data_IF_176907358219
#
_entry.id   IF_176907358219
#
_cell.length_a   1.000
_cell.length_b   1.000
_cell.length_c   1.000
_cell.angle_alpha   90.00
_cell.angle_beta   90.00
_cell.angle_gamma   90.00
#
_symmetry.space_group_name_H-M   'P 1'
#
loop_
_entity.id
_entity.type
_entity.pdbx_description
1 polymer ?
#
# COMPACT_ATOMS: atom_id res chain seq x y z
N UNK A 1 -32.12 6.17 6.48
CA UNK A 1 -30.89 4.65 6.82
C UNK A 1 -30.19 4.90 7.38
N UNK A 2 -30.35 4.24 9.01
CA UNK A 2 -29.01 4.58 9.71
C UNK A 2 -27.90 3.67 9.60
N UNK A 3 -26.86 4.36 8.86
CA UNK A 3 -25.36 4.05 8.80
C UNK A 3 -24.86 3.58 10.36
N UNK A 4 -24.97 2.31 10.76
CA UNK A 4 -24.31 2.01 11.47
C UNK A 4 -22.77 2.13 11.82
N UNK A 5 -22.80 3.12 12.62
CA UNK A 5 -21.37 3.84 13.36
C UNK A 5 -20.40 2.30 14.04
N UNK A 6 -19.62 2.17 13.34
CA UNK A 6 -18.54 1.45 13.54
C UNK A 6 -18.56 1.32 15.86
N UNK A 7 -19.08 0.62 15.78
CA UNK A 7 -18.08 0.46 17.87
C UNK A 7 -16.90 0.78 18.03
N UNK A 8 -16.22 0.73 17.17
CA UNK A 8 -15.17 0.99 17.08
C UNK A 8 -14.38 1.78 15.82
N UNK A 9 -13.17 3.03 16.44
CA UNK A 9 -12.84 3.76 15.39
C UNK A 9 -11.09 3.55 15.55
N UNK A 10 -10.82 2.87 14.45
CA UNK A 10 -9.43 2.95 14.39
C UNK A 10 -8.40 3.85 13.63
N UNK A 11 -7.36 4.53 14.21
CA UNK A 11 -6.41 5.52 13.98
C UNK A 11 -5.03 4.85 13.55
N UNK A 12 -4.89 5.23 12.65
CA UNK A 12 -3.05 5.07 11.94
C UNK A 12 -2.24 6.32 12.30
N UNK A 13 -1.26 6.22 13.00
CA UNK A 13 -0.55 7.29 13.17
C UNK A 13 1.40 6.70 12.18
N UNK A 14 1.44 7.57 11.43
CA UNK A 14 2.63 7.16 10.47
C UNK A 14 4.12 7.68 11.72
N UNK A 15 5.03 6.73 12.23
CA UNK A 15 6.13 7.09 13.17
C UNK A 15 7.22 7.30 12.19
N UNK A 16 7.33 7.58 11.13
CA UNK A 16 8.63 8.20 9.87
C UNK A 16 7.92 8.78 8.63
N UNK A 17 8.60 9.34 7.97
CA UNK A 17 8.24 10.35 6.80
C UNK A 17 7.73 9.05 5.72
N UNK A 18 8.83 7.56 5.81
CA UNK A 18 8.43 7.04 4.82
C UNK A 18 6.81 6.39 4.91
N UNK A 19 6.24 5.79 6.07
CA UNK A 19 5.52 5.55 6.80
C UNK A 19 4.06 6.41 5.87
N UNK A 20 4.75 7.99 6.58
CA UNK A 20 3.82 8.69 5.75
C UNK A 20 3.01 8.71 4.06
N UNK A 21 4.00 8.42 3.72
CA UNK A 21 4.34 8.90 2.28
C UNK A 21 3.71 7.51 1.82
N UNK A 22 3.43 6.53 2.35
CA UNK A 22 2.83 5.03 1.96
C UNK A 22 1.38 5.52 2.51
N UNK A 23 1.17 5.94 3.59
CA UNK A 23 -0.07 5.80 4.15
C UNK A 23 -1.13 6.50 3.31
N UNK A 24 -0.30 8.27 3.02
CA UNK A 24 -0.74 8.93 2.01
C UNK A 24 -1.46 8.40 0.22
N UNK A 25 -0.07 7.58 -0.07
CA UNK A 25 -0.67 6.83 -1.15
C UNK A 25 -1.76 6.06 -1.57
N UNK A 26 -1.47 5.21 -0.36
CA UNK A 26 -2.86 4.57 0.08
C UNK A 26 -4.62 5.08 0.12
N UNK A 27 -4.28 5.84 0.48
CA UNK A 27 -5.32 7.04 0.46
C UNK A 27 -5.62 7.59 -0.57
N UNK A 28 -4.90 8.20 -1.51
CA UNK A 28 -4.99 8.64 -3.06
C UNK A 28 -5.23 7.61 -3.96
N UNK A 29 -4.77 6.18 -3.47
CA UNK A 29 -5.23 5.10 -4.81
C UNK A 29 -6.46 4.51 -4.23
N UNK A 30 -7.19 4.82 -3.29
CA UNK A 30 -8.54 4.71 -2.68
C UNK A 30 -9.38 5.62 -3.14
N UNK A 31 -8.71 6.41 -2.97
CA UNK A 31 -9.80 7.97 -3.75
C UNK A 31 -9.83 7.94 -4.80
N UNK A 32 -9.10 7.63 -5.99
CA UNK A 32 -8.97 6.99 -7.34
C UNK A 32 -10.24 6.01 -7.52
N UNK A 33 -9.82 5.02 -6.99
CA UNK A 33 -10.92 3.96 -7.43
C UNK A 33 -11.72 3.72 -6.70
N UNK A 34 -12.00 4.59 -5.58
CA UNK A 34 -13.77 5.14 -5.43
C UNK A 34 -14.28 5.98 -6.31
N UNK A 35 -13.73 6.90 -6.99
CA UNK A 35 -14.35 8.35 -8.01
C UNK A 35 -14.09 7.58 -9.31
N UNK A 36 -13.04 7.02 -9.90
CA UNK A 36 -12.87 6.38 -11.40
C UNK A 36 -14.36 5.76 -11.73
N UNK A 37 -14.98 4.97 -11.35
CA UNK A 37 -16.60 4.04 -11.75
C UNK A 37 -17.29 5.26 -11.98
N UNK A 38 -17.64 6.13 -11.45
CA UNK A 38 -18.48 7.52 -11.09
C UNK A 38 -18.91 8.41 -12.53
N UNK A 39 -19.82 7.85 -13.32
CA UNK A 39 -19.89 9.43 -14.28
C UNK A 39 -20.23 10.48 -13.63
N UNK A 40 -19.97 11.30 -12.89
CA UNK A 40 -20.56 12.59 -12.53
C UNK A 40 -19.07 13.71 -12.90
N UNK A 41 -19.70 14.65 -12.57
CA UNK A 41 -18.65 15.53 -13.01
C UNK A 41 -17.12 16.26 -11.71
N UNK A 42 -18.03 15.55 -10.59
CA UNK A 42 -17.08 15.89 -9.31
C UNK A 42 -16.82 14.49 -9.16
N UNK A 43 -17.02 13.57 -9.34
CA UNK A 43 -16.22 11.99 -9.36
C UNK A 43 -14.86 12.43 -10.11
N UNK A 44 -15.40 13.06 -11.50
CA UNK A 44 -14.43 13.30 -12.47
C UNK A 44 -13.05 13.93 -11.87
N UNK A 45 -13.39 15.50 -11.98
CA UNK A 45 -12.19 16.39 -10.65
C UNK A 45 -11.69 15.55 -9.78
N UNK A 46 -12.40 15.00 -8.44
CA UNK A 46 -12.04 14.34 -7.47
C UNK A 46 -11.07 13.31 -7.76
N UNK A 47 -10.93 12.20 -9.07
CA UNK A 47 -10.22 11.63 -9.27
C UNK A 47 -9.12 12.06 -10.04
N UNK A 48 -9.04 13.41 -10.76
CA UNK A 48 -7.60 13.73 -11.38
C UNK A 48 -6.91 14.61 -10.54
N UNK A 49 -7.72 15.43 -9.23
CA UNK A 49 -7.08 16.20 -8.21
C UNK A 49 -5.79 14.91 -7.69
N UNK A 50 -6.46 13.72 -7.20
CA UNK A 50 -5.75 12.41 -6.76
C UNK A 50 -5.08 11.82 -7.12
N UNK A 51 -5.23 11.76 -8.64
CA UNK A 51 -3.69 11.37 -9.30
C UNK A 51 -2.89 12.54 -9.38
N UNK A 52 -3.02 14.12 -9.92
CA UNK A 52 -2.46 14.94 -9.67
C UNK A 52 -1.54 14.71 -8.27
N UNK A 53 -2.04 14.94 -7.01
CA UNK A 53 -1.54 14.50 -6.08
C UNK A 53 -0.68 13.49 -5.76
N UNK A 54 -0.99 12.45 -6.17
CA UNK A 54 0.33 10.88 -6.67
C UNK A 54 1.55 11.58 -7.34
N UNK A 55 1.19 12.62 -8.56
CA UNK A 55 2.52 12.64 -9.49
C UNK A 55 3.53 13.64 -8.40
N UNK A 56 2.69 14.60 -8.07
CA UNK A 56 3.73 15.19 -7.17
C UNK A 56 4.63 14.11 -6.06
N UNK A 57 3.87 13.62 -5.35
CA UNK A 57 4.39 12.72 -4.66
C UNK A 57 5.76 11.83 -5.37
N UNK A 58 5.52 11.03 -6.81
CA UNK A 58 6.17 10.22 -7.40
C UNK A 58 7.48 11.69 -7.95
N UNK A 59 7.19 12.39 -7.91
CA UNK A 59 8.40 13.38 -8.78
C UNK A 59 9.75 13.88 -7.50
N UNK A 60 9.10 14.01 -6.19
CA UNK A 60 9.83 14.42 -4.81
C UNK A 60 10.33 13.51 -4.28
N UNK A 61 10.00 11.71 -4.33
CA UNK A 61 11.08 10.94 -3.54
C UNK A 61 11.24 9.46 -4.63
N UNK A 62 12.21 9.21 -4.03
CA UNK A 62 12.62 7.60 -4.78
C UNK A 62 11.63 6.51 -4.46
N UNK A 63 10.55 6.68 -4.34
CA UNK A 63 9.42 5.57 -3.88
C UNK A 63 9.66 4.09 -4.59
N UNK A 64 9.88 3.91 -5.40
CA UNK A 64 10.59 2.68 -6.27
C UNK A 64 11.53 2.60 -5.42
N UNK A 65 12.80 2.95 -5.22
CA UNK A 65 13.94 2.77 -4.18
C UNK A 65 13.42 1.85 -2.75
N UNK A 66 12.85 2.97 -2.07
CA UNK A 66 12.03 2.44 -0.96
C UNK A 66 11.27 1.73 -1.10
N UNK A 67 10.57 0.98 -1.78
CA UNK A 67 9.44 0.34 -1.68
C UNK A 67 9.90 -1.15 -1.75
N UNK A 68 11.46 -1.18 -2.66
CA UNK A 68 12.05 -2.65 -3.03
C UNK A 68 12.64 -2.66 -1.71
N UNK A 69 13.60 -1.60 -0.95
CA UNK A 69 14.32 -1.79 0.31
C UNK A 69 13.38 -2.47 0.94
N UNK A 70 12.05 -1.99 1.16
CA UNK A 70 11.56 -2.50 2.29
C UNK A 70 10.35 -3.86 2.20
N UNK A 71 10.42 -4.08 0.57
CA UNK A 71 9.83 -5.38 -0.01
C UNK A 71 11.23 -6.68 0.75
N UNK A 72 12.36 -6.44 0.45
CA UNK A 72 13.26 -7.14 0.89
C UNK A 72 13.40 -7.32 2.27
N UNK A 73 13.89 -6.25 2.97
CA UNK A 73 13.58 -6.17 4.30
C UNK A 73 12.18 -7.31 4.94
N UNK A 74 10.95 -6.81 4.65
CA UNK A 74 10.11 -8.10 4.70
C UNK A 74 9.75 -9.39 4.91
N UNK A 75 10.67 -9.36 2.91
CA UNK A 75 11.19 -10.72 2.70
C UNK A 75 11.71 -11.84 3.47
N UNK A 76 13.16 -11.14 4.12
CA UNK A 76 13.86 -11.54 5.19
C UNK A 76 13.59 -12.15 6.50
N UNK A 77 12.93 -10.72 6.79
CA UNK A 77 11.97 -10.95 8.55
C UNK A 77 11.08 -12.07 8.39
N UNK A 78 10.90 -12.33 7.44
CA UNK A 78 9.71 -13.39 6.92
C UNK A 78 9.94 -14.89 6.79
N UNK A 79 11.29 -15.03 5.64
CA UNK A 79 12.13 -15.96 5.97
C UNK A 79 12.64 -16.36 7.08
N UNK A 80 12.96 -15.43 7.63
CA UNK A 80 13.42 -15.78 9.39
C UNK A 80 12.66 -16.82 10.01
N UNK A 81 11.45 -16.79 9.78
CA UNK A 81 10.76 -17.05 10.83
C UNK A 81 9.77 -18.84 10.21
N UNK A 82 10.60 -19.25 9.30
CA UNK A 82 10.50 -20.47 8.45
C UNK A 82 10.39 -21.71 9.51
N UNK A 83 11.75 -21.58 10.25
CA UNK A 83 12.00 -22.75 11.48
C UNK A 83 11.27 -22.84 12.54
N UNK A 84 10.29 -21.32 12.90
CA UNK A 84 9.67 -21.46 13.97
C UNK A 84 8.75 -22.83 14.03
N UNK A 85 8.48 -23.43 15.20
CA UNK A 85 7.25 -24.73 15.80
C UNK A 85 6.31 -23.44 15.34
N UNK A 86 5.09 -24.51 14.72
CA UNK A 86 3.54 -23.93 14.39
C UNK A 86 3.75 -22.38 13.30
N UNK A 87 4.66 -22.30 12.37
CA UNK A 87 4.76 -21.54 11.32
C UNK A 87 4.22 -22.32 9.84
N UNK A 88 3.12 -22.20 8.99
CA UNK A 88 2.75 -23.13 8.21
C UNK A 88 4.02 -22.88 7.02
N UNK A 89 4.87 -23.75 6.81
CA UNK A 89 5.57 -23.50 5.58
C UNK A 89 5.27 -23.01 4.12
N UNK A 90 4.42 -23.97 3.72
CA UNK A 90 3.47 -23.83 2.56
C UNK A 90 2.79 -22.40 2.42
N UNK A 91 2.14 -21.33 3.08
CA UNK A 91 1.83 -20.66 3.30
C UNK A 91 2.80 -19.56 3.50
N UNK A 92 4.01 -19.77 3.76
CA UNK A 92 4.89 -19.04 4.13
C UNK A 92 5.67 -18.96 2.77
N UNK A 93 6.06 -19.53 2.13
CA UNK A 93 6.55 -20.03 0.59
C UNK A 93 5.68 -19.34 -0.56
N UNK A 94 4.22 -19.36 -0.54
CA UNK A 94 3.57 -18.90 -1.06
C UNK A 94 3.31 -17.04 -1.06
N UNK A 95 3.88 -16.61 0.24
CA UNK A 95 4.34 -15.05 0.39
C UNK A 95 5.17 -14.54 0.15
N UNK A 96 6.30 -15.64 0.38
CA UNK A 96 7.85 -14.55 -0.13
C UNK A 96 7.83 -15.55 -1.85
N UNK A 97 6.95 -16.05 -2.26
CA UNK A 97 6.73 -15.58 -3.87
C UNK A 97 5.92 -14.50 -4.28
N UNK A 98 4.93 -14.17 -4.00
CA UNK A 98 4.07 -12.97 -3.66
C UNK A 98 4.95 -11.83 -4.00
N UNK A 99 5.69 -11.91 -3.01
CA UNK A 99 6.53 -10.53 -2.20
C UNK A 99 7.82 -10.43 -3.25
N UNK A 100 8.57 -11.81 -3.74
CA UNK A 100 9.56 -11.62 -4.98
C UNK A 100 8.70 -11.10 -6.59
N UNK A 101 7.53 -11.73 -6.17
CA UNK A 101 6.80 -11.31 -7.94
C UNK A 101 6.55 -9.66 -7.22
N UNK A 102 6.16 -9.20 -6.74
CA UNK A 102 5.83 -7.95 -6.43
C UNK A 102 6.83 -7.06 -7.04
N UNK A 103 8.18 -7.22 -5.92
CA UNK A 103 9.22 -6.58 -5.85
C UNK A 103 9.90 -6.65 -7.60
N UNK A 104 9.80 -7.69 -8.44
CA UNK A 104 10.22 -7.76 -9.68
C UNK A 104 9.25 -6.58 -10.57
N UNK A 105 8.17 -6.89 -10.53
CA UNK A 105 7.08 -5.68 -11.23
C UNK A 105 7.75 -4.21 -10.97
N UNK A 106 8.10 -3.88 -9.23
CA UNK A 106 8.24 -2.78 -9.49
C UNK A 106 9.91 -2.32 -10.35
N UNK A 107 10.66 -3.36 -10.22
CA UNK A 107 11.87 -3.68 -10.80
C UNK A 107 11.95 -3.02 -12.26
N UNK A 108 10.91 -3.68 -13.22
CA UNK A 108 10.49 -3.27 -14.68
C UNK A 108 10.51 -2.07 -14.95
#
# INVERSE_FOLDING_TARGET
>A
MASATPDKITFEHPLNEKMRTLLRLEHLFRQVNHYLPNADTWSSRSAIDALLDMVNIFSRADIKADLIKELDRQREKLAGIRRNPGVDAERLDIILEELAKATDRIFS
#
